data_IF_376550193951
#
_entry.id   IF_376550193951
#
_cell.length_a   1.000
_cell.length_b   1.000
_cell.length_c   1.000
_cell.angle_alpha   90.00
_cell.angle_beta   90.00
_cell.angle_gamma   90.00
#
_symmetry.space_group_name_H-M   'P 1'
#
loop_
_entity.id
_entity.type
_entity.pdbx_description
1 polymer ?
#
# COMPACT_ATOMS: atom_id res chain seq x y z
N UNK A 1 -8.79 -13.55 2.50
CA UNK A 1 -9.53 -11.95 2.40
C UNK A 1 -8.02 -11.20 1.80
N UNK A 2 -8.14 -10.63 0.54
CA UNK A 2 -7.31 -9.89 -0.03
C UNK A 2 -7.62 -8.45 0.34
N UNK A 3 -6.45 -7.97 0.56
CA UNK A 3 -6.16 -6.43 0.91
C UNK A 3 -6.32 -5.36 0.18
N UNK A 4 -7.55 -4.98 -0.29
CA UNK A 4 -8.10 -3.56 -1.46
C UNK A 4 -7.18 -2.48 -1.32
N UNK A 5 -6.49 -2.53 -0.38
CA UNK A 5 -5.70 -0.81 -0.35
C UNK A 5 -5.23 -0.52 -1.49
N UNK A 6 -4.15 -1.56 -2.02
CA UNK A 6 -3.24 -1.64 -2.79
C UNK A 6 -3.86 -0.98 -4.09
N UNK A 7 -5.14 -1.17 -4.38
CA UNK A 7 -5.22 -0.59 -5.56
C UNK A 7 -5.34 0.88 -5.76
N UNK A 8 -5.38 1.74 -5.02
CA UNK A 8 -4.98 3.08 -4.72
C UNK A 8 -3.51 3.33 -4.91
N UNK A 9 -2.73 2.57 -4.70
CA UNK A 9 -1.18 2.42 -5.47
C UNK A 9 -1.18 3.08 -6.52
N UNK A 10 0.07 3.65 -7.37
CA UNK A 10 0.45 3.89 -8.68
C UNK A 10 0.50 2.78 -9.57
N UNK A 11 0.89 1.87 -8.88
CA UNK A 11 0.90 0.55 -10.16
C UNK A 11 -0.56 -0.18 -9.74
N UNK A 12 -1.62 0.36 -8.56
CA UNK A 12 -3.03 -0.26 -9.13
C UNK A 12 -3.97 0.51 -9.66
N UNK A 13 -3.53 1.94 -9.31
CA UNK A 13 -4.55 2.82 -10.58
C UNK A 13 -4.31 2.66 -12.06
N UNK A 14 -2.77 2.63 -12.21
CA UNK A 14 -2.26 2.31 -13.90
C UNK A 14 -3.05 0.82 -14.05
N UNK A 15 -3.15 -0.15 -13.71
CA UNK A 15 -4.08 -1.45 -13.86
C UNK A 15 -5.81 -0.95 -13.50
N UNK A 16 -6.43 0.02 -13.30
CA UNK A 16 -7.85 0.82 -12.80
C UNK A 16 -7.90 1.07 -14.24
N UNK A 17 -6.65 1.92 -15.16
CA UNK A 17 -7.15 2.74 -16.06
C UNK A 17 -6.89 1.98 -17.48
N UNK A 18 -6.21 0.94 -17.12
CA UNK A 18 -5.80 -0.03 -18.03
C UNK A 18 -7.34 -1.27 -18.28
N UNK A 19 -7.53 -1.33 -17.42
CA UNK A 19 -9.09 -2.38 -16.91
C UNK A 19 -10.14 -1.04 -17.62
N UNK A 20 -10.69 -0.07 -17.38
CA UNK A 20 -11.48 0.63 -17.71
C UNK A 20 -11.35 0.72 -19.30
N UNK A 21 -10.63 1.18 -19.55
CA UNK A 21 -9.71 1.50 -21.20
C UNK A 21 -10.39 0.39 -22.17
N UNK A 22 -9.85 -1.13 -21.24
CA UNK A 22 -10.44 -2.25 -22.42
C UNK A 22 -12.43 -2.42 -21.96
N UNK A 23 -12.70 -2.37 -21.20
CA UNK A 23 -13.88 -2.09 -21.09
C UNK A 23 -14.43 -1.27 -21.62
N UNK A 24 -14.01 0.26 -22.13
CA UNK A 24 -14.90 1.00 -22.92
C UNK A 24 -14.81 0.67 -24.56
N UNK A 25 -13.58 -0.24 -24.87
CA UNK A 25 -13.68 -0.96 -26.34
C UNK A 25 -14.45 -2.05 -26.43
N UNK A 26 -15.03 -2.41 -25.54
CA UNK A 26 -15.58 -3.81 -25.64
C UNK A 26 -14.66 -5.16 -25.63
N UNK A 27 -13.28 -4.98 -25.13
CA UNK A 27 -11.93 -6.42 -25.29
C UNK A 27 -12.16 -6.65 -24.32
N UNK A 28 -12.67 -6.19 -22.87
CA UNK A 28 -12.67 -6.63 -21.49
C UNK A 28 -14.51 -6.65 -20.89
N UNK A 29 -14.87 -8.10 -20.24
CA UNK A 29 -16.17 -7.83 -20.02
C UNK A 29 -15.82 -8.07 -18.31
N UNK A 30 -17.29 -6.83 -17.53
CA UNK A 30 -17.11 -6.70 -15.82
C UNK A 30 -16.63 -7.71 -15.20
N UNK A 31 -17.44 -8.96 -15.69
CA UNK A 31 -17.03 -10.02 -14.97
C UNK A 31 -15.27 -10.10 -14.25
N UNK A 32 -14.58 -10.10 -15.99
CA UNK A 32 -13.55 -10.27 -16.39
C UNK A 32 -12.19 -9.11 -15.68
N UNK A 33 -12.80 -8.18 -15.26
CA UNK A 33 -12.69 -7.12 -14.81
C UNK A 33 -12.10 -7.23 -13.59
N UNK A 34 -13.36 -7.45 -12.61
CA UNK A 34 -13.22 -7.94 -11.79
C UNK A 34 -12.69 -8.83 -10.53
N UNK A 35 -12.25 -10.08 -11.80
CA UNK A 35 -11.47 -11.58 -11.50
C UNK A 35 -10.32 -10.94 -11.36
N UNK A 36 -9.89 -9.79 -12.68
CA UNK A 36 -8.33 -9.32 -12.42
C UNK A 36 -7.86 -8.49 -11.39
N UNK A 37 -9.04 -8.04 -11.07
CA UNK A 37 -8.56 -7.31 -9.59
C UNK A 37 -8.66 -7.51 -8.62
N UNK A 38 -9.13 -8.76 -8.27
CA UNK A 38 -8.87 -9.72 -7.15
C UNK A 38 -8.07 -10.49 -7.39
N UNK A 39 -7.55 -11.46 -7.82
CA UNK A 39 -6.13 -11.33 -8.76
C UNK A 39 -4.84 -10.50 -7.99
N UNK A 40 -5.42 -9.05 -8.08
CA UNK A 40 -4.30 -8.32 -8.47
C UNK A 40 -4.42 -8.23 -6.66
N UNK A 41 -5.18 -7.77 -6.14
CA UNK A 41 -5.10 -7.77 -4.62
C UNK A 41 -4.60 -8.60 -4.01
N UNK A 42 -4.78 -9.99 -4.42
CA UNK A 42 -3.96 -11.55 -3.43
C UNK A 42 -2.31 -11.75 -3.94
N UNK A 43 -2.18 -11.26 -5.49
CA UNK A 43 -0.83 -11.35 -5.71
C UNK A 43 -0.07 -10.09 -5.17
N UNK A 44 0.19 -8.86 -4.81
CA UNK A 44 0.29 -7.86 -4.10
C UNK A 44 0.46 -7.72 -2.68
N UNK A 45 -0.36 -8.20 -2.20
CA UNK A 45 -0.12 -8.90 -0.69
C UNK A 45 0.76 -9.72 -0.98
N UNK A 46 0.62 -11.03 -1.50
CA UNK A 46 1.99 -12.24 -0.71
C UNK A 46 3.03 -11.54 -1.80
N UNK A 47 3.33 -10.51 -2.57
CA UNK A 47 4.42 -9.89 -2.97
C UNK A 47 5.30 -9.37 -1.94
N UNK A 48 4.51 -8.29 -1.49
CA UNK A 48 5.30 -7.54 -0.70
C UNK A 48 5.62 -8.06 1.16
N UNK A 49 4.79 -9.71 0.74
CA UNK A 49 5.16 -10.35 2.03
C UNK A 49 6.54 -11.27 1.77
N UNK A 50 6.61 -11.66 0.97
CA UNK A 50 7.60 -12.31 0.09
C UNK A 50 9.02 -11.80 -0.34
N UNK A 51 8.91 -10.64 -0.88
CA UNK A 51 10.20 -10.10 -2.12
C UNK A 51 10.61 -8.79 -0.95
N UNK A 52 9.87 -8.46 -0.09
CA UNK A 52 10.04 -6.84 0.39
C UNK A 52 10.92 -7.49 2.12
N UNK A 53 12.37 -7.10 1.51
CA UNK A 53 13.26 -7.25 3.59
C UNK A 53 13.53 -6.13 3.86
N UNK A 54 13.38 -4.92 3.22
CA UNK A 54 13.31 -4.00 3.49
C UNK A 54 12.73 -3.22 4.65
N UNK A 55 13.40 -2.77 6.15
CA UNK A 55 12.90 -2.24 6.98
C UNK A 55 13.20 -0.54 6.99
N UNK A 56 12.08 0.12 7.00
CA UNK A 56 11.53 1.71 7.40
C UNK A 56 11.51 2.49 8.90
N UNK A 57 11.94 3.28 9.04
CA UNK A 57 11.64 4.15 10.67
C UNK A 57 11.15 5.21 9.98
N UNK A 58 9.87 5.89 10.15
CA UNK A 58 9.54 7.11 10.35
C UNK A 58 9.23 8.03 11.92
N UNK A 59 9.37 9.34 11.52
CA UNK A 59 9.32 10.08 12.70
C UNK A 59 8.29 11.21 12.08
N UNK A 60 7.77 12.20 12.60
CA UNK A 60 6.96 13.16 12.03
C UNK A 60 6.06 13.77 13.32
N UNK A 61 5.46 14.52 13.05
CA UNK A 61 4.73 15.32 13.66
C UNK A 61 3.01 15.11 13.49
N UNK A 62 2.26 14.49 14.17
CA UNK A 62 1.00 14.25 14.06
C UNK A 62 -0.04 15.23 13.90
N UNK A 63 -0.50 15.62 12.54
CA UNK A 63 -1.41 16.81 12.80
C UNK A 63 -2.85 15.85 13.01
N UNK A 64 -3.32 14.73 12.48
CA UNK A 64 -4.78 14.29 12.86
C UNK A 64 -4.68 12.74 12.74
N UNK A 65 -5.60 11.84 13.19
CA UNK A 65 -5.37 10.57 13.19
C UNK A 65 -6.92 10.37 13.14
N UNK A 66 -7.52 9.33 12.21
CA UNK A 66 -8.63 8.40 12.44
C UNK A 66 -8.61 7.55 12.57
N UNK A 67 -9.70 6.62 13.24
CA UNK A 67 -9.78 4.98 13.45
C UNK A 67 -11.20 4.79 12.95
N UNK A 68 -11.52 3.80 11.99
CA UNK A 68 -12.52 3.70 11.61
C UNK A 68 -12.38 2.38 10.92
N UNK A 69 -13.94 0.96 11.02
CA UNK A 69 -13.38 -0.20 10.60
C UNK A 69 -12.36 -0.57 10.31
N UNK A 70 -11.33 -0.77 11.68
CA UNK A 70 -9.83 -1.65 11.60
C UNK A 70 -9.03 -0.56 10.48
N UNK A 71 -9.38 0.64 10.30
CA UNK A 71 -8.23 1.37 9.40
C UNK A 71 -8.10 2.34 10.25
N UNK A 72 -6.63 2.52 10.47
CA UNK A 72 -5.70 3.63 11.09
C UNK A 72 -5.57 4.55 9.75
N UNK A 73 -6.06 5.78 9.94
CA UNK A 73 -5.32 6.78 8.92
C UNK A 73 -4.79 8.07 9.59
N UNK A 74 -3.76 8.50 9.63
CA UNK A 74 -2.72 9.58 9.55
C UNK A 74 -2.20 10.77 9.13
N UNK A 75 -2.28 11.31 9.25
CA UNK A 75 -2.01 13.56 8.94
C UNK A 75 -0.97 13.65 9.12
N UNK A 76 0.42 13.77 8.93
CA UNK A 76 1.61 13.71 9.24
C UNK A 76 2.18 15.05 8.45
N UNK A 77 3.20 15.57 9.53
CA UNK A 77 3.46 17.24 9.10
C UNK A 77 5.34 17.03 9.55
N UNK A 78 6.16 17.32 8.42
CA UNK A 78 7.77 17.68 9.00
C UNK A 78 8.35 15.83 8.96
N UNK A 79 8.16 14.79 8.11
CA UNK A 79 7.38 14.07 8.25
C UNK A 79 9.34 13.26 7.56
N UNK A 80 10.39 12.77 8.71
CA UNK A 80 11.22 11.95 8.60
C UNK A 80 11.29 9.92 7.75
N UNK A 81 11.54 9.98 6.93
CA UNK A 81 11.90 8.89 6.68
C UNK A 81 13.10 7.80 6.60
N UNK A 82 13.94 7.14 7.43
CA UNK A 82 15.04 6.18 7.13
C UNK A 82 15.18 4.89 6.29
N UNK A 83 15.01 4.23 5.71
CA UNK A 83 15.61 3.00 4.92
C UNK A 83 16.72 2.25 5.06
N UNK A 84 16.51 0.86 5.30
CA UNK A 84 17.35 0.28 5.34
C UNK A 84 16.73 -1.13 4.50
N UNK A 85 17.47 -0.82 3.71
CA UNK A 85 16.85 -2.43 2.12
C UNK A 85 17.84 -3.49 2.44
N UNK A 86 18.57 -3.58 3.26
CA UNK A 86 18.86 -4.87 3.82
C UNK A 86 17.89 -5.64 4.43
N UNK A 87 17.00 -4.61 5.56
CA UNK A 87 15.71 -5.35 6.30
C UNK A 87 16.55 -5.71 7.56
N UNK A 88 17.72 -6.07 7.97
CA UNK A 88 18.57 -6.45 8.93
C UNK A 88 19.83 -5.52 9.59
N UNK A 89 19.98 -5.40 10.34
CA UNK A 89 21.08 -4.35 10.86
C UNK A 89 20.64 -3.26 11.43
N UNK A 90 22.21 -2.31 11.97
CA UNK A 90 21.76 -0.87 12.47
C UNK A 90 20.95 0.08 11.11
N UNK A 91 20.68 1.47 11.79
CA UNK A 91 19.93 2.16 11.01
C UNK A 91 20.45 3.20 10.66
N UNK A 92 22.28 3.52 11.27
CA UNK A 92 22.63 4.56 11.44
C UNK A 92 23.40 5.30 9.96
N UNK A 93 23.58 3.91 9.03
CA UNK A 93 23.80 4.49 7.84
C UNK A 93 22.62 4.50 6.58
N UNK A 94 21.47 4.29 7.12
CA UNK A 94 19.89 4.16 6.32
C UNK A 94 20.02 5.47 5.52
N UNK A 95 19.72 5.10 4.64
CA UNK A 95 19.17 6.04 3.41
C UNK A 95 17.54 7.17 3.77
N UNK A 96 17.63 8.48 4.32
CA UNK A 96 17.32 9.37 4.97
C UNK A 96 16.16 10.08 4.05
N UNK A 97 14.94 10.03 4.22
CA UNK A 97 14.17 11.03 3.13
C UNK A 97 13.33 11.90 4.02
N UNK A 98 12.67 13.29 3.39
CA UNK A 98 12.13 14.19 4.53
C UNK A 98 11.29 14.34 3.23
N UNK A 99 9.66 14.80 3.59
CA UNK A 99 8.67 15.35 3.07
C UNK A 99 7.88 16.21 3.97
N UNK A 100 7.18 16.94 3.70
CA UNK A 100 6.46 18.43 4.30
C UNK A 100 5.39 17.81 5.17
N UNK A 101 4.63 16.64 4.19
CA UNK A 101 3.36 16.41 4.63
C UNK A 101 3.67 14.56 4.55
N UNK A 102 2.72 13.91 4.96
CA UNK A 102 2.10 12.33 4.99
C UNK A 102 1.30 11.89 5.12
N UNK A 103 0.70 11.20 4.37
CA UNK A 103 -1.23 9.86 4.60
C UNK A 103 -0.22 9.12 4.73
N UNK A 104 -0.98 8.14 6.35
CA UNK A 104 -0.48 7.08 6.28
C UNK A 104 -1.59 6.04 6.44
N UNK A 105 -2.03 5.01 5.38
CA UNK A 105 -3.75 4.41 5.75
C UNK A 105 -2.20 3.31 6.08
N UNK A 106 -3.30 2.57 7.04
CA UNK A 106 -2.58 1.11 7.99
C UNK A 106 -4.22 -0.12 8.18
N UNK A 107 -4.61 -0.72 7.54
CA UNK A 107 -5.08 -1.80 7.55
C UNK A 107 -4.66 -3.10 8.91
N UNK A 108 -5.36 -3.52 9.81
CA UNK A 108 -5.65 -4.48 10.43
C UNK A 108 -4.95 -5.71 10.03
N UNK A 109 -3.74 -6.25 10.11
CA UNK A 109 -3.02 -7.48 9.44
C UNK A 109 -4.03 -8.72 9.89
N UNK A 110 -4.48 -8.76 10.53
CA UNK A 110 -5.89 -9.88 11.29
C UNK A 110 -7.18 -9.60 10.65
N UNK A 111 -7.03 -9.16 9.85
CA UNK A 111 -8.28 -9.23 8.61
C UNK A 111 -8.12 -10.21 7.24
N UNK A 112 -6.99 -10.16 7.10
CA UNK A 112 -6.08 -10.80 6.30
C UNK A 112 -6.16 -12.21 6.50
N UNK A 113 -6.18 -12.74 7.67
CA UNK A 113 -5.97 -13.83 8.41
C UNK A 113 -6.86 -14.41 8.88
N UNK A 114 -8.54 -14.34 8.71
CA UNK A 114 -9.71 -14.86 9.13
C UNK A 114 -9.82 -15.62 7.70
N UNK A 115 -9.19 -16.75 7.23
CA UNK A 115 -9.77 -17.05 6.44
C UNK A 115 -8.59 -19.08 7.07
#
# INVERSE_FOLDING_TARGET
MSFQIYRNTSVGESLMETIEQLAEEGKLPEELALAVLKQFDTSMSEAIKKFVTGKATMKANMKTYHYYENVWTFSLEGVEFKLNQAGSGSMAGAQTMMCNTAKVVVVDAKLGEQV
#
